data_IF_214221404297
#
_entry.id   IF_214221404297
#
_cell.length_a   1.000
_cell.length_b   1.000
_cell.length_c   1.000
_cell.angle_alpha   90.00
_cell.angle_beta   90.00
_cell.angle_gamma   90.00
#
_symmetry.space_group_name_H-M   'P 1'
#
loop_
_entity.id
_entity.type
_entity.pdbx_description
1 polymer ?
#
# COMPACT_ATOMS: atom_id res chain seq x y z
N UNK A 1 20.35 -13.35 -13.03
CA UNK A 1 19.50 -13.22 -11.78
C UNK A 1 20.32 -13.03 -10.45
N UNK A 2 20.30 -12.03 -9.73
CA UNK A 2 21.02 -12.75 -8.18
C UNK A 2 19.79 -12.41 -7.01
N UNK A 3 19.94 -13.15 -5.56
CA UNK A 3 19.36 -13.37 -4.79
C UNK A 3 19.34 -11.95 -4.21
N UNK A 4 18.18 -10.99 -3.94
CA UNK A 4 17.76 -10.24 -3.04
C UNK A 4 18.53 -10.38 -1.85
N UNK A 5 18.17 -11.08 -0.86
CA UNK A 5 19.28 -11.59 0.06
C UNK A 5 20.11 -12.18 0.07
N UNK A 6 21.65 -10.82 -0.05
CA UNK A 6 23.15 -11.51 -0.02
C UNK A 6 23.57 -12.73 0.39
N UNK A 7 22.91 -12.83 1.70
CA UNK A 7 23.45 -14.05 2.42
C UNK A 7 22.88 -15.55 2.19
N UNK A 8 21.47 -15.40 1.18
CA UNK A 8 21.26 -16.44 0.48
C UNK A 8 22.42 -16.78 -0.90
N UNK A 9 22.84 -18.41 -0.63
CA UNK A 9 23.54 -19.17 -1.96
C UNK A 9 22.64 -19.99 -2.64
N UNK A 10 21.39 -20.26 -2.28
CA UNK A 10 20.46 -21.22 -3.08
C UNK A 10 19.80 -20.39 -4.16
N UNK A 11 20.69 -21.67 -5.47
CA UNK A 11 19.93 -21.27 -6.74
C UNK A 11 18.52 -21.16 -7.08
N UNK A 12 17.57 -21.87 -6.30
CA UNK A 12 16.35 -21.99 -6.77
C UNK A 12 15.18 -20.70 -5.47
N UNK A 13 16.23 -19.79 -5.28
CA UNK A 13 15.72 -18.88 -4.37
C UNK A 13 14.48 -17.78 -4.84
N UNK A 14 13.12 -17.92 -4.30
CA UNK A 14 12.23 -16.90 -5.10
C UNK A 14 12.49 -15.96 -5.25
N UNK A 15 12.66 -15.15 -4.77
CA UNK A 15 13.06 -13.58 -4.84
C UNK A 15 14.20 -13.20 -5.09
N UNK A 16 14.27 -12.48 -6.46
CA UNK A 16 15.46 -12.17 -7.42
C UNK A 16 15.38 -10.85 -8.04
N UNK A 17 16.89 -10.18 -7.90
CA UNK A 17 16.92 -8.83 -9.09
C UNK A 17 18.12 -9.01 -10.06
N UNK A 18 17.98 -8.19 -10.94
CA UNK A 18 18.99 -8.01 -11.65
C UNK A 18 20.03 -7.63 -11.04
N UNK A 19 21.56 -7.65 -11.54
CA UNK A 19 22.96 -7.32 -11.28
C UNK A 19 22.60 -5.79 -11.60
N UNK A 20 23.20 -4.87 -10.75
CA UNK A 20 23.04 -3.39 -11.20
C UNK A 20 23.79 -3.41 -12.40
N UNK A 21 23.96 -2.33 -13.14
CA UNK A 21 24.48 -2.29 -14.54
C UNK A 21 24.82 -1.01 -14.66
N UNK A 22 26.22 -0.37 -14.29
CA UNK A 22 26.69 0.80 -14.43
C UNK A 22 27.29 1.17 -16.09
N UNK A 23 27.22 2.78 -16.13
CA UNK A 23 27.55 3.38 -17.68
C UNK A 23 28.54 4.33 -16.71
N UNK A 24 29.55 4.77 -17.36
CA UNK A 24 30.32 6.21 -17.35
C UNK A 24 30.45 7.06 -18.30
N UNK A 25 29.74 8.23 -18.37
CA UNK A 25 29.14 9.10 -18.73
C UNK A 25 30.33 10.34 -18.55
N UNK A 26 31.16 11.28 -19.59
CA UNK A 26 31.88 12.17 -19.55
C UNK A 26 33.38 11.84 -19.50
N UNK A 27 34.13 12.95 -19.60
CA UNK A 27 35.93 12.92 -19.20
C UNK A 27 36.42 13.25 -18.50
N UNK A 28 37.81 13.07 -18.16
CA UNK A 28 38.42 13.77 -16.98
C UNK A 28 37.60 14.28 -16.04
N UNK A 29 37.63 15.87 -15.19
CA UNK A 29 36.73 15.64 -13.71
C UNK A 29 35.45 15.72 -13.86
N UNK A 30 34.67 15.57 -14.96
CA UNK A 30 33.35 15.39 -15.05
C UNK A 30 32.87 14.25 -15.33
N UNK A 31 33.24 13.14 -14.95
CA UNK A 31 32.97 11.38 -15.62
C UNK A 31 31.56 11.04 -14.25
N UNK A 32 30.78 10.67 -15.03
CA UNK A 32 28.97 10.52 -13.92
C UNK A 32 28.99 9.02 -14.36
N UNK A 33 28.38 8.26 -13.06
CA UNK A 33 27.87 6.88 -13.40
C UNK A 33 26.61 7.04 -13.40
N UNK A 34 26.36 6.20 -14.39
CA UNK A 34 24.56 6.01 -14.73
C UNK A 34 24.07 4.64 -14.43
N UNK A 35 23.15 4.45 -13.76
CA UNK A 35 22.79 3.62 -13.48
C UNK A 35 21.48 3.04 -14.51
N UNK A 36 21.85 1.98 -15.18
CA UNK A 36 21.09 1.89 -17.01
C UNK A 36 19.45 1.09 -16.20
N UNK A 37 19.94 0.17 -15.31
CA UNK A 37 18.62 -0.69 -15.12
C UNK A 37 17.95 -0.71 -13.61
N UNK A 38 17.98 0.27 -13.36
CA UNK A 38 17.59 0.60 -11.80
C UNK A 38 16.45 0.60 -11.54
N UNK A 39 15.15 1.01 -13.15
CA UNK A 39 13.92 0.61 -13.07
C UNK A 39 13.20 -1.42 -13.00
N UNK A 40 14.16 -1.88 -13.35
CA UNK A 40 14.48 -3.43 -13.56
C UNK A 40 14.17 -3.89 -12.20
N UNK A 41 15.40 -3.25 -11.05
CA UNK A 41 15.63 -3.39 -9.83
C UNK A 41 14.76 -2.91 -8.74
N UNK A 42 14.14 -1.85 -9.16
CA UNK A 42 12.81 -0.91 -8.47
C UNK A 42 11.66 -1.42 -8.49
N UNK A 43 11.10 -2.39 -9.82
CA UNK A 43 10.30 -3.09 -9.71
C UNK A 43 10.50 -4.66 -8.98
N UNK A 44 11.52 -5.62 -8.92
CA UNK A 44 12.02 -6.72 -8.34
C UNK A 44 11.75 -6.43 -6.72
N UNK A 45 12.49 -4.88 -6.49
CA UNK A 45 12.24 -4.43 -4.66
C UNK A 45 10.63 -4.18 -4.36
N UNK A 46 9.58 -3.83 -5.24
CA UNK A 46 8.46 -3.01 -5.13
C UNK A 46 8.90 -1.47 -4.38
N UNK A 47 9.60 -1.12 -4.89
CA UNK A 47 10.00 0.40 -4.31
C UNK A 47 10.33 1.20 -5.23
N UNK A 48 9.89 2.51 -5.23
CA UNK A 48 10.28 3.59 -6.51
C UNK A 48 11.74 3.83 -6.85
N UNK A 49 12.49 3.85 -7.64
CA UNK A 49 13.56 3.84 -8.33
C UNK A 49 13.99 5.61 -7.71
N UNK A 50 13.62 6.32 -7.50
CA UNK A 50 13.52 7.80 -6.68
C UNK A 50 14.24 7.44 -5.33
N UNK A 51 13.33 6.69 -4.87
CA UNK A 51 13.83 6.50 -3.50
C UNK A 51 15.44 5.44 -3.56
N UNK A 52 15.52 4.58 -4.07
CA UNK A 52 16.82 3.96 -4.34
C UNK A 52 17.86 5.20 -4.52
N UNK A 53 17.82 6.12 -5.83
CA UNK A 53 18.65 6.62 -6.16
C UNK A 53 18.67 7.64 -5.21
N UNK A 54 17.94 8.26 -4.20
CA UNK A 54 18.15 8.98 -3.01
C UNK A 54 18.89 8.25 -1.95
N UNK A 55 18.79 7.21 -1.81
CA UNK A 55 19.51 6.51 -0.85
C UNK A 55 20.99 6.46 -1.17
N UNK A 56 21.64 6.49 -2.46
CA UNK A 56 22.61 6.84 -3.00
C UNK A 56 23.37 8.36 -2.60
N UNK A 57 22.29 8.71 -2.96
CA UNK A 57 22.66 10.24 -2.76
C UNK A 57 23.07 10.46 -1.24
N UNK A 58 22.25 9.48 -0.24
CA UNK A 58 22.81 9.84 1.26
C UNK A 58 23.97 9.28 1.77
N UNK A 59 23.89 8.00 1.13
CA UNK A 59 24.97 6.71 1.50
C UNK A 59 26.45 7.32 0.72
N UNK A 60 26.44 8.10 -0.44
CA UNK A 60 27.59 8.19 -0.71
C UNK A 60 27.97 10.17 -0.79
N UNK A 61 27.08 10.77 -0.18
CA UNK A 61 27.48 12.50 0.09
C UNK A 61 27.36 13.19 -1.10
N UNK A 62 26.65 12.25 -2.02
CA UNK A 62 26.38 13.12 -3.77
C UNK A 62 25.81 13.55 -4.05
N UNK A 63 25.63 14.51 -4.87
CA UNK A 63 24.44 15.04 -5.63
C UNK A 63 23.92 13.87 -6.74
N UNK A 64 22.40 13.65 -6.88
CA UNK A 64 21.86 12.79 -7.62
C UNK A 64 21.01 13.30 -8.32
N UNK A 65 21.22 12.66 -10.02
CA UNK A 65 20.07 13.84 -11.40
C UNK A 65 19.36 12.68 -11.63
N UNK A 66 17.61 12.67 -11.58
CA UNK A 66 16.93 11.83 -12.49
C UNK A 66 16.36 12.69 -13.59
N UNK A 67 16.83 12.10 -15.04
CA UNK A 67 16.60 12.96 -15.66
C UNK A 67 16.59 12.01 -17.16
N UNK A 68 15.32 11.35 -17.72
CA UNK A 68 15.23 9.97 -18.32
C UNK A 68 16.33 9.10 -17.74
N UNK A 69 17.54 9.57 -17.19
CA UNK A 69 18.62 8.33 -16.72
C UNK A 69 18.72 8.34 -15.55
N UNK A 70 18.88 8.02 -14.35
CA UNK A 70 19.58 7.99 -12.97
C UNK A 70 21.46 8.16 -13.30
N UNK A 71 21.89 9.02 -12.64
CA UNK A 71 22.95 9.85 -12.49
C UNK A 71 23.67 10.06 -11.51
N UNK A 72 24.93 9.63 -11.30
CA UNK A 72 25.07 9.99 -9.84
C UNK A 72 26.85 10.81 -10.00
N UNK A 73 26.71 11.84 -9.81
CA UNK A 73 28.10 12.79 -9.77
C UNK A 73 29.46 11.24 -9.85
N UNK A 74 30.49 11.80 -10.19
CA UNK A 74 31.99 10.99 -10.16
C UNK A 74 31.77 9.52 -11.09
N UNK A 75 32.55 8.63 -10.58
CA UNK A 75 33.01 7.30 -11.14
C UNK A 75 33.39 6.54 -9.79
N UNK A 76 32.07 5.50 -9.66
CA UNK A 76 32.21 4.52 -8.73
C UNK A 76 32.06 3.31 -9.37
N UNK A 77 32.53 2.20 -8.77
CA UNK A 77 33.29 1.01 -8.94
C UNK A 77 31.56 -0.11 -9.13
N UNK A 78 31.44 -0.88 -9.63
CA UNK A 78 30.32 -1.64 -10.50
C UNK A 78 30.02 -2.56 -8.80
N UNK A 79 30.71 -2.86 -8.04
CA UNK A 79 30.80 -4.18 -6.92
C UNK A 79 30.13 -3.18 -5.83
N UNK A 80 31.28 -1.78 -5.96
CA UNK A 80 30.70 -0.98 -4.74
C UNK A 80 29.16 -0.69 -4.13
N UNK A 81 28.88 -0.04 -5.76
CA UNK A 81 27.41 0.66 -6.28
C UNK A 81 26.23 -0.79 -5.84
N UNK A 82 26.84 -2.15 -6.30
CA UNK A 82 25.82 -3.33 -6.09
C UNK A 82 25.91 -3.48 -4.71
N UNK A 83 27.03 -3.26 -3.29
CA UNK A 83 26.36 -3.31 -2.35
C UNK A 83 25.83 -2.36 -1.36
N UNK A 84 25.55 -1.34 -1.86
CA UNK A 84 24.96 -0.04 -1.28
C UNK A 84 23.47 -0.62 -1.60
N UNK A 85 23.32 -1.28 -2.97
CA UNK A 85 21.69 -1.65 -2.89
C UNK A 85 21.10 -2.70 -1.51
N UNK A 86 22.05 -3.53 -1.57
CA UNK A 86 22.34 -4.38 -0.45
C UNK A 86 21.91 -4.18 1.03
N UNK A 87 22.52 -3.12 1.75
CA UNK A 87 22.19 -1.88 2.13
C UNK A 87 21.00 -1.64 2.30
N UNK A 88 20.52 -1.31 1.41
CA UNK A 88 19.61 -0.42 1.36
C UNK A 88 18.12 -1.34 1.31
N UNK A 89 18.50 -2.88 0.71
CA UNK A 89 17.86 -3.85 0.83
C UNK A 89 17.43 -4.40 2.30
N UNK A 90 18.51 -4.40 2.96
CA UNK A 90 18.71 -4.96 4.54
C UNK A 90 17.85 -3.71 5.19
N UNK A 91 18.07 -2.42 4.79
CA UNK A 91 17.50 -1.31 5.75
C UNK A 91 15.99 -1.32 5.53
N UNK A 92 15.42 -1.32 4.32
CA UNK A 92 13.96 -0.49 2.92
C UNK A 92 12.82 -1.57 2.73
N UNK A 93 13.72 -2.65 2.75
CA UNK A 93 13.07 -3.82 2.22
C UNK A 93 12.80 -5.07 2.52
N UNK A 94 13.82 -6.04 3.14
CA UNK A 94 13.55 -7.05 4.20
C UNK A 94 12.76 -6.91 5.59
N UNK A 95 12.00 -7.89 5.84
CA UNK A 95 11.31 -7.93 6.86
C UNK A 95 12.27 -8.40 8.22
N UNK A 96 12.35 -6.97 9.13
CA UNK A 96 13.55 -7.33 10.08
C UNK A 96 13.09 -8.65 10.93
N UNK A 97 12.17 -9.55 10.84
CA UNK A 97 11.47 -10.63 11.95
C UNK A 97 11.70 -11.80 10.63
N UNK A 98 11.27 -12.01 9.59
CA UNK A 98 11.45 -13.38 8.80
C UNK A 98 11.80 -13.04 7.35
N UNK A 99 12.92 -11.95 7.46
CA UNK A 99 13.78 -11.40 5.65
C UNK A 99 13.02 -11.58 4.33
N UNK A 100 12.02 -11.60 4.83
CA UNK A 100 10.58 -11.79 3.31
C UNK A 100 10.93 -10.02 2.52
N UNK A 101 10.71 -9.99 1.15
CA UNK A 101 11.17 -8.70 0.72
C UNK A 101 9.99 -8.60 0.69
N UNK A 102 8.54 -8.83 1.00
CA UNK A 102 7.25 -8.44 0.01
C UNK A 102 6.78 -7.46 1.44
N UNK A 103 6.93 -6.12 1.53
CA UNK A 103 6.86 -5.72 2.21
C UNK A 103 6.46 -4.48 2.15
N UNK A 104 5.85 -2.99 2.68
CA UNK A 104 5.42 -1.77 2.01
C UNK A 104 5.33 -0.63 3.54
N UNK A 105 5.79 0.25 3.06
CA UNK A 105 5.28 1.33 4.27
C UNK A 105 4.33 1.55 5.09
N UNK A 106 4.29 1.96 5.92
CA UNK A 106 2.36 2.75 6.10
C UNK A 106 2.98 3.91 7.44
N UNK A 107 2.89 4.45 7.05
CA UNK A 107 3.04 6.14 8.22
C UNK A 107 1.55 6.08 8.75
N UNK A 108 1.90 6.21 10.44
CA UNK A 108 0.60 6.78 11.52
C UNK A 108 1.09 7.40 12.15
N UNK A 109 2.12 7.06 13.58
CA UNK A 109 2.79 8.56 14.14
C UNK A 109 4.31 8.46 13.88
N UNK A 110 5.10 7.35 13.37
CA UNK A 110 6.15 6.88 12.90
C UNK A 110 6.00 6.07 11.55
N UNK A 111 7.14 6.14 10.87
CA UNK A 111 7.37 5.28 9.38
C UNK A 111 7.63 3.59 9.93
N UNK A 112 6.75 2.81 9.67
CA UNK A 112 6.69 1.61 9.80
C UNK A 112 6.71 0.47 8.62
N UNK A 113 6.93 -0.54 8.38
CA UNK A 113 7.45 -1.38 7.24
C UNK A 113 6.48 -2.31 8.18
N UNK A 114 5.30 -2.90 7.13
CA UNK A 114 4.31 -4.18 7.11
C UNK A 114 4.75 -5.03 6.05
N UNK A 115 5.49 -6.56 6.25
CA UNK A 115 5.36 -7.63 5.88
C UNK A 115 4.08 -8.21 5.51
N UNK A 116 4.40 -8.83 4.71
CA UNK A 116 2.74 -9.41 3.74
C UNK A 116 2.59 -11.25 4.43
N UNK A 117 4.21 -11.56 3.94
CA UNK A 117 4.30 -13.01 4.90
C UNK A 117 4.19 -12.92 6.48
N UNK A 118 4.11 -12.50 7.25
CA UNK A 118 4.11 -12.58 8.94
C UNK A 118 3.05 -11.78 9.87
N UNK A 119 2.40 -10.34 8.69
CA UNK A 119 2.24 -9.58 9.53
C UNK A 119 2.66 -8.17 10.34
N UNK A 120 4.15 -8.79 10.64
CA UNK A 120 4.44 -7.84 11.38
C UNK A 120 4.93 -6.65 10.94
N UNK A 121 3.99 -5.27 11.67
CA UNK A 121 4.52 -4.23 11.97
C UNK A 121 5.59 -3.67 12.54
N UNK A 122 6.28 -3.34 11.70
CA UNK A 122 8.13 -2.63 12.59
C UNK A 122 8.00 -1.60 12.75
N UNK A 123 8.68 -0.52 13.28
CA UNK A 123 9.30 0.84 12.77
C UNK A 123 10.29 0.47 12.51
N UNK A 124 10.58 1.37 10.98
CA UNK A 124 11.89 1.58 10.20
C UNK A 124 12.76 2.28 10.98
N UNK A 125 14.14 1.35 10.79
CA UNK A 125 15.61 1.74 11.21
C UNK A 125 15.69 3.28 11.02
N UNK A 126 16.55 4.03 11.94
CA UNK A 126 16.15 5.60 11.78
C UNK A 126 17.70 5.76 10.70
N UNK A 127 17.12 6.37 9.53
CA UNK A 127 17.83 7.37 8.42
C UNK A 127 17.23 8.60 7.93
N UNK A 128 18.31 9.35 6.92
CA UNK A 128 17.81 10.16 6.36
C UNK A 128 16.83 10.24 5.56
N UNK A 129 16.89 8.91 4.55
CA UNK A 129 15.82 8.38 3.83
C UNK A 129 14.54 9.01 4.35
N UNK A 130 14.16 8.70 5.28
CA UNK A 130 12.79 7.78 6.00
C UNK A 130 11.86 9.33 5.95
N UNK A 131 12.21 10.76 6.00
CA UNK A 131 11.76 11.96 5.57
C UNK A 131 11.05 11.96 4.15
N UNK A 132 11.72 11.26 3.28
CA UNK A 132 11.48 11.17 1.94
C UNK A 132 10.90 10.34 1.67
N UNK A 133 10.97 8.94 2.29
CA UNK A 133 10.00 7.63 2.42
C UNK A 133 8.42 8.42 2.79
N UNK A 134 8.21 9.30 4.17
CA UNK A 134 6.91 9.84 4.14
C UNK A 134 6.81 10.26 3.27
N UNK A 135 7.09 11.48 3.02
CA UNK A 135 6.87 12.72 2.06
C UNK A 135 6.23 11.97 0.87
N UNK A 136 7.08 10.73 0.23
CA UNK A 136 6.43 10.00 -0.84
C UNK A 136 5.14 9.01 -0.51
N UNK A 137 4.60 8.59 0.61
CA UNK A 137 3.55 7.53 1.39
C UNK A 137 2.30 8.35 1.01
N UNK A 138 1.88 9.81 0.91
CA UNK A 138 0.96 10.96 0.62
C UNK A 138 0.17 10.49 -0.23
N UNK A 139 0.44 9.88 -1.08
CA UNK A 139 -0.71 9.18 -2.67
C UNK A 139 -0.72 7.79 -2.58
N UNK A 140 -0.98 6.76 -1.68
CA UNK A 140 -1.25 5.83 -2.03
C UNK A 140 -0.81 4.66 -0.71
N UNK A 141 -0.89 4.46 0.75
CA UNK A 141 -0.41 3.39 1.52
C UNK A 141 -1.35 2.22 1.70
N UNK A 142 -1.72 1.37 1.01
CA UNK A 142 -1.86 0.53 1.37
C UNK A 142 -2.00 -0.50 -0.08
N UNK A 143 -1.72 -1.73 -0.28
CA UNK A 143 -2.17 -2.52 -1.46
C UNK A 143 -3.70 -2.12 -2.13
N UNK A 144 -4.70 -1.68 -0.95
CA UNK A 144 -5.68 -1.50 -1.30
C UNK A 144 -6.50 -0.08 -2.38
N UNK A 145 -5.01 0.87 -2.22
CA UNK A 145 -4.78 2.31 -2.31
C UNK A 145 -4.69 1.91 -4.37
N UNK A 146 -4.30 0.60 -4.74
CA UNK A 146 -4.43 0.45 -6.29
C UNK A 146 -5.66 0.93 -6.81
N UNK A 147 -6.97 -0.31 -6.06
CA UNK A 147 -7.88 0.05 -6.08
C UNK A 147 -8.75 1.84 -6.05
N UNK A 148 -8.06 2.48 -5.35
CA UNK A 148 -8.54 4.13 -5.46
C UNK A 148 -8.71 4.67 -7.07
N UNK A 149 -9.70 5.12 -7.64
CA UNK A 149 -9.21 5.65 -8.96
C UNK A 149 -8.14 7.07 -8.63
N UNK A 150 -7.39 6.86 -9.47
CA UNK A 150 -6.24 8.22 -9.21
C UNK A 150 -6.93 8.94 -10.62
N UNK A 151 -7.56 10.25 -10.18
CA UNK A 151 -8.18 11.48 -11.04
C UNK A 151 -9.46 11.79 -10.95
N UNK A 152 -10.06 11.22 -9.99
CA UNK A 152 -11.87 12.15 -9.39
C UNK A 152 -11.38 12.66 -7.89
N UNK A 153 -11.36 13.90 -7.30
CA UNK A 153 -11.24 14.27 -6.13
C UNK A 153 -12.37 13.50 -4.87
N UNK A 154 -13.21 13.22 -5.61
CA UNK A 154 -14.59 12.71 -4.97
C UNK A 154 -14.00 11.34 -4.26
N UNK A 155 -13.85 11.06 -3.22
CA UNK A 155 -14.29 10.21 -2.22
C UNK A 155 -15.64 9.77 -1.17
N UNK A 156 -16.49 9.57 -2.48
CA UNK A 156 -17.70 9.46 -2.43
C UNK A 156 -18.50 8.71 -3.61
N UNK A 157 -17.62 7.51 -3.78
CA UNK A 157 -17.64 6.84 -5.04
C UNK A 157 -18.75 5.52 -4.34
N UNK A 158 -19.73 5.37 -4.35
CA UNK A 158 -20.64 4.00 -4.23
C UNK A 158 -20.30 3.21 -4.96
N UNK A 159 -19.57 3.12 -5.89
CA UNK A 159 -19.45 1.85 -6.72
C UNK A 159 -18.11 1.37 -6.66
N UNK A 160 -17.01 2.33 -5.66
CA UNK A 160 -15.42 2.16 -4.94
C UNK A 160 -16.20 0.59 -3.99
N UNK A 161 -17.17 1.48 -3.36
CA UNK A 161 -16.74 0.87 -1.64
C UNK A 161 -17.92 -0.37 -1.98
N UNK A 162 -18.26 -0.69 -2.84
CA UNK A 162 -18.81 -1.65 -3.73
C UNK A 162 -17.79 -2.16 -3.88
N UNK A 163 -17.12 -2.39 -4.79
CA UNK A 163 -16.01 -3.24 -5.28
C UNK A 163 -15.30 -3.64 -4.00
N UNK A 164 -15.01 -2.93 -3.37
CA UNK A 164 -13.97 -3.02 -2.02
C UNK A 164 -15.10 -4.35 -1.18
N UNK A 165 -16.15 -3.89 -0.94
CA UNK A 165 -17.00 -5.29 -0.05
C UNK A 165 -17.00 -6.29 -0.99
N UNK A 166 -16.79 -6.80 -2.06
CA UNK A 166 -17.01 -7.87 -3.19
C UNK A 166 -15.78 -8.64 -2.70
N UNK A 167 -14.45 -7.89 -3.25
CA UNK A 167 -13.47 -8.46 -2.43
C UNK A 167 -12.55 -8.87 -1.17
N UNK A 168 -13.36 -8.06 -0.16
CA UNK A 168 -13.01 -8.10 0.89
C UNK A 168 -13.76 -10.08 1.23
N UNK A 169 -14.19 -10.56 0.72
CA UNK A 169 -15.03 -11.63 0.65
C UNK A 169 -15.99 -11.84 1.98
N UNK A 170 -16.77 -10.87 2.20
CA UNK A 170 -17.23 -10.37 3.54
C UNK A 170 -16.72 -10.20 5.00
N UNK A 171 -15.17 -9.97 4.63
CA UNK A 171 -14.18 -9.59 5.83
C UNK A 171 -14.09 -8.18 6.40
N UNK A 172 -15.13 -7.68 6.67
CA UNK A 172 -15.45 -6.67 7.22
C UNK A 172 -13.68 -5.77 7.80
N UNK A 173 -13.25 -6.20 8.50
CA UNK A 173 -11.93 -5.64 8.81
C UNK A 173 -11.07 -4.96 8.02
N UNK A 174 -11.22 -5.76 6.49
CA UNK A 174 -10.45 -5.48 6.08
C UNK A 174 -11.45 -3.89 5.50
N UNK A 175 -11.80 -3.34 5.60
CA UNK A 175 -12.81 -2.31 5.17
C UNK A 175 -11.71 -0.72 6.53
N UNK A 176 -11.25 -1.30 7.34
CA UNK A 176 -11.04 -0.46 8.43
C UNK A 176 -10.51 0.67 7.57
N UNK A 177 -9.27 0.68 6.58
CA UNK A 177 -8.39 1.81 6.57
C UNK A 177 -8.90 2.54 5.38
N UNK A 178 -10.40 2.24 4.67
CA UNK A 178 -11.08 2.68 3.68
C UNK A 178 -12.69 3.85 4.51
N UNK A 179 -13.31 3.25 5.58
CA UNK A 179 -14.55 3.61 6.01
C UNK A 179 -14.51 4.87 6.79
N UNK A 180 -13.19 4.92 7.38
CA UNK A 180 -12.83 6.35 7.92
C UNK A 180 -12.88 7.41 7.03
N UNK A 181 -12.57 7.07 5.85
CA UNK A 181 -12.38 7.88 5.11
C UNK A 181 -13.80 8.23 3.62
N UNK A 182 -15.16 7.46 4.07
CA UNK A 182 -16.27 7.68 3.44
C UNK A 182 -17.28 7.66 4.23
N UNK A 183 -17.86 8.75 3.58
CA UNK A 183 -19.25 9.37 4.35
C UNK A 183 -20.34 8.19 4.51
N UNK A 184 -20.65 8.08 6.10
CA UNK A 184 -21.57 6.94 6.54
C UNK A 184 -22.57 6.65 5.76
N UNK A 185 -23.34 7.39 4.57
CA UNK A 185 -24.22 7.55 4.05
C UNK A 185 -23.90 6.20 2.69
N UNK A 186 -23.10 6.72 2.33
CA UNK A 186 -22.61 5.83 1.31
C UNK A 186 -21.89 4.78 1.91
N UNK A 187 -21.47 4.41 2.62
CA UNK A 187 -21.54 3.02 3.22
C UNK A 187 -22.70 2.09 3.57
N UNK A 188 -23.33 2.91 4.20
CA UNK A 188 -24.60 1.95 4.72
C UNK A 188 -25.35 1.77 3.13
N UNK A 189 -25.26 3.08 2.05
CA UNK A 189 -26.37 2.36 0.74
C UNK A 189 -25.48 1.73 0.24
N UNK A 190 -24.36 1.78 -0.39
CA UNK A 190 -22.91 0.38 -0.94
C UNK A 190 -23.42 -0.77 -0.64
N UNK A 191 -23.75 -0.81 0.68
CA UNK A 191 -23.76 -2.04 1.63
C UNK A 191 -24.95 -2.70 1.00
N UNK A 192 -25.89 -1.68 1.30
CA UNK A 192 -27.54 -2.23 0.85
C UNK A 192 -27.21 -2.92 -0.73
N UNK A 193 -26.66 -1.74 -1.38
CA UNK A 193 -27.04 -2.49 -3.02
C UNK A 193 -25.90 -3.51 -3.03
N UNK A 194 -24.90 -3.79 -2.17
CA UNK A 194 -24.25 -5.26 -2.34
C UNK A 194 -24.89 -6.47 -1.37
N UNK A 195 -25.72 -6.58 -0.60
CA UNK A 195 -26.55 -7.41 0.10
C UNK A 195 -27.83 -8.02 -0.81
N UNK A 196 -28.43 -6.41 -1.64
CA UNK A 196 -29.97 -6.81 -2.12
C UNK A 196 -29.36 -7.65 -3.58
N UNK A 197 -28.15 -7.23 -4.39
CA UNK A 197 -27.41 -8.05 -5.42
C UNK A 197 -27.11 -9.67 -5.23
N UNK A 198 -25.80 -9.60 -4.44
CA UNK A 198 -25.75 -11.21 -4.22
C UNK A 198 -26.40 -11.71 -3.44
N UNK A 199 -27.69 -11.33 -2.56
CA UNK A 199 -28.53 -11.87 -1.68
C UNK A 199 -28.27 -12.00 -0.24
N UNK A 200 -26.83 -12.12 0.36
CA UNK A 200 -26.54 -12.10 1.36
C UNK A 200 -26.73 -11.62 2.79
N UNK A 201 -28.18 -11.52 2.88
CA UNK A 201 -28.58 -11.02 4.24
C UNK A 201 -28.71 -11.28 5.58
N UNK A 202 -27.23 -12.33 5.94
CA UNK A 202 -27.41 -12.77 6.66
C UNK A 202 -25.43 -12.10 7.97
N UNK A 203 -25.28 -11.16 6.00
CA UNK A 203 -24.05 -10.16 6.92
C UNK A 203 -24.56 -9.26 7.29
N UNK A 204 -25.73 -8.76 7.37
CA UNK A 204 -26.79 -6.97 7.95
C UNK A 204 -26.57 -7.28 9.42
N UNK A 205 -26.11 -8.22 10.50
CA UNK A 205 -26.36 -8.34 11.87
C UNK A 205 -24.75 -8.00 12.03
N UNK A 206 -23.75 -8.83 11.18
CA UNK A 206 -22.45 -8.93 11.05
C UNK A 206 -21.89 -7.34 11.02
N UNK A 207 -22.67 -6.81 9.68
CA UNK A 207 -21.68 -5.35 9.60
C UNK A 207 -21.89 -4.43 10.09
N UNK A 208 -23.51 -4.56 10.71
CA UNK A 208 -23.83 -3.50 11.52
C UNK A 208 -23.39 -3.59 13.10
N UNK A 209 -22.65 -4.73 13.75
CA UNK A 209 -21.80 -4.78 14.82
C UNK A 209 -20.82 -4.40 14.68
N UNK A 210 -19.81 -4.59 13.54
CA UNK A 210 -19.08 -4.05 13.00
C UNK A 210 -18.36 -2.57 13.03
N UNK A 211 -19.76 -2.08 12.33
CA UNK A 211 -20.26 -0.04 12.31
C UNK A 211 -20.06 0.20 13.98
N UNK A 212 -20.65 -0.51 14.43
CA UNK A 212 -20.59 0.27 16.15
C UNK A 212 -19.50 0.01 16.66
N UNK A 213 -18.64 -1.16 16.41
CA UNK A 213 -17.19 -1.26 16.78
C UNK A 213 -16.74 -0.03 16.46
N UNK A 214 -16.51 0.06 15.20
CA UNK A 214 -15.97 1.47 14.60
C UNK A 214 -16.41 3.00 15.07
N UNK A 215 -17.71 3.12 16.47
CA UNK A 215 -18.23 3.89 16.89
C UNK A 215 -19.09 4.37 16.14
N UNK A 216 -19.82 4.36 15.26
CA UNK A 216 -20.61 4.85 14.60
C UNK A 216 -22.46 4.64 15.40
N UNK A 217 -22.73 5.45 15.19
CA UNK A 217 -24.05 5.51 16.29
C UNK A 217 -25.07 4.61 15.83
N UNK A 218 -25.33 3.76 16.68
CA UNK A 218 -26.96 2.85 16.01
C UNK A 218 -28.01 3.70 15.49
N UNK A 219 -28.37 5.09 16.36
CA UNK A 219 -29.38 6.08 16.35
C UNK A 219 -29.07 6.51 14.65
N UNK A 220 -27.93 6.31 14.11
CA UNK A 220 -28.21 6.90 13.29
C UNK A 220 -28.11 5.92 11.48
N UNK A 221 -27.55 4.93 11.99
CA UNK A 221 -27.88 3.77 11.18
C UNK A 221 -29.03 3.19 11.28
N UNK A 222 -29.89 2.97 12.19
CA UNK A 222 -31.52 3.08 11.97
C UNK A 222 -32.06 4.06 11.36
N UNK A 223 -31.71 5.14 11.67
CA UNK A 223 -32.66 5.88 10.60
C UNK A 223 -32.25 6.41 9.13
N UNK A 224 -30.80 5.65 9.04
CA UNK A 224 -31.04 5.73 7.47
C UNK A 224 -31.94 4.43 6.55
N UNK A 225 -31.73 3.31 7.71
CA UNK A 225 -32.59 1.77 6.93
C UNK A 225 -33.68 1.98 7.04
N UNK A 226 -34.53 3.05 7.97
CA UNK A 226 -35.67 3.26 9.06
C UNK A 226 -36.78 3.93 7.32
N UNK A 227 -35.68 4.75 7.23
CA UNK A 227 -36.30 6.16 5.97
C UNK A 227 -36.44 5.66 4.88
N UNK A 228 -37.07 5.87 3.96
CA UNK A 228 -36.93 5.72 2.39
C UNK A 228 -35.82 6.44 1.75
N UNK A 229 -34.91 5.51 1.06
CA UNK A 229 -33.65 6.37 0.31
C UNK A 229 -34.40 6.50 -1.26
N UNK A 230 -34.44 7.48 -2.10
CA UNK A 230 -34.26 7.84 -3.18
C UNK A 230 -35.32 7.02 -4.32
N UNK A 231 -36.79 6.83 -3.91
CA UNK A 231 -37.61 5.87 -4.55
C UNK A 231 -37.23 4.70 -4.65
N UNK A 232 -35.96 4.00 -3.99
CA UNK A 232 -36.05 2.34 -3.99
C UNK A 232 -36.60 1.71 -3.40
N UNK A 233 -37.31 0.78 -3.72
CA UNK A 233 -38.41 -0.42 -2.85
C UNK A 233 -37.46 -1.73 -2.56
N UNK A 234 -36.53 -1.37 -1.12
CA UNK A 234 -36.09 -2.24 -0.31
C UNK A 234 -36.93 -3.94 -0.38
N UNK A 235 -36.24 -5.03 -0.42
CA UNK A 235 -36.82 -6.48 -0.29
C UNK A 235 -37.25 -6.62 1.01
N UNK A 236 -38.00 -7.56 1.16
CA UNK A 236 -38.45 -7.67 1.69
C UNK A 236 -37.79 -8.42 3.34
N UNK A 237 -36.82 -9.22 2.50
CA UNK A 237 -35.59 -9.95 3.05
C UNK A 237 -35.14 -9.32 3.84
N UNK A 238 -34.47 -8.47 3.48
CA UNK A 238 -33.82 -6.60 4.10
C UNK A 238 -34.31 -6.10 5.10
N UNK A 239 -35.65 -6.03 4.79
CA UNK A 239 -36.46 -5.48 5.76
C UNK A 239 -36.49 -6.24 7.22
N UNK A 240 -36.56 -7.38 7.22
CA UNK A 240 -36.75 -8.31 8.19
C UNK A 240 -35.50 -8.58 8.83
N UNK A 241 -34.74 -8.55 8.43
CA UNK A 241 -33.34 -8.60 8.73
C UNK A 241 -32.75 -6.90 9.66
N UNK A 242 -33.37 -6.13 8.68
CA UNK A 242 -32.60 -4.82 9.53
C UNK A 242 -33.98 -4.89 10.84
N UNK A 243 -35.37 -4.88 10.75
CA UNK A 243 -35.89 -5.02 12.02
C UNK A 243 -35.90 -6.11 12.76
N UNK A 244 -35.31 -7.08 12.82
CA UNK A 244 -35.53 -8.02 13.63
C UNK A 244 -33.84 -7.28 14.46
N UNK A 245 -32.52 -6.73 13.45
CA UNK A 245 -31.48 -6.29 14.46
C UNK A 245 -31.94 -5.31 15.47
N UNK A 246 -32.90 -4.11 14.85
CA UNK A 246 -33.18 -3.22 15.66
C UNK A 246 -34.31 -3.29 16.70
N UNK A 247 -34.83 -4.16 16.61
CA UNK A 247 -36.16 -4.74 17.32
C UNK A 247 -35.93 -5.59 18.73
N UNK A 248 -34.91 -6.14 18.51
CA UNK A 248 -34.42 -7.31 19.28
C UNK A 248 -33.28 -6.39 20.56
#
# INVERSE_FOLDING_TARGET
MIPINKNIQDIHFRYKMPSLIIKYEGKNTGVKTILVNLDDISRSLSRKSDIILKYFSYTLSLQTKHDGKFIISGKHDQMKMQNIIYDFIDHFVLCYNCENPETFFVFDTSLKMECLACGLKSIVRDHKLNLEIIKNISTQSTIYSDFLPVETGDVNNEEMFYKLLKESEDDFNKLDHVIEKINIKNILGSFENYIEKYKKYENITKFINYLLEKGYKKSEICKFYTRPQNGKKRSVEFKKEINKYFNS
#
